data_IF_418000128086
#
_entry.id   IF_418000128086
#
_cell.length_a   1.000
_cell.length_b   1.000
_cell.length_c   1.000
_cell.angle_alpha   90.00
_cell.angle_beta   90.00
_cell.angle_gamma   90.00
#
_symmetry.space_group_name_H-M   'P 1'
#
loop_
_entity.id
_entity.type
_entity.pdbx_description
1 polymer ?
#
# COMPACT_ATOMS: atom_id res chain seq x y z
N UNK A 1 -21.23 -38.39 -14.69
CA UNK A 1 -21.27 -37.15 -14.99
C UNK A 1 -21.44 -35.88 -14.32
N UNK A 2 -22.81 -36.12 -13.69
CA UNK A 2 -23.24 -35.35 -13.06
C UNK A 2 -22.95 -34.87 -11.54
N UNK A 3 -21.92 -35.47 -10.81
CA UNK A 3 -21.12 -35.04 -9.50
C UNK A 3 -20.34 -34.16 -9.81
N UNK A 4 -19.42 -34.21 -10.89
CA UNK A 4 -18.30 -33.26 -11.09
C UNK A 4 -18.37 -31.53 -11.26
N UNK A 5 -19.71 -31.79 -12.40
CA UNK A 5 -20.14 -30.06 -12.63
C UNK A 5 -20.88 -29.38 -11.34
N UNK A 6 -21.17 -30.21 -10.20
CA UNK A 6 -21.65 -29.85 -8.62
C UNK A 6 -20.15 -29.17 -8.20
N UNK A 7 -19.66 -30.18 -8.18
CA UNK A 7 -18.37 -29.81 -7.43
C UNK A 7 -17.63 -28.78 -8.09
N UNK A 8 -17.85 -28.09 -9.13
CA UNK A 8 -17.11 -26.65 -9.99
C UNK A 8 -17.91 -25.40 -9.40
N UNK A 9 -19.23 -25.82 -9.05
CA UNK A 9 -20.21 -24.90 -8.67
C UNK A 9 -20.27 -24.16 -6.99
N UNK A 10 -19.87 -25.26 -6.03
CA UNK A 10 -19.55 -24.98 -4.92
C UNK A 10 -18.43 -24.35 -4.68
N UNK A 11 -17.07 -24.50 -5.46
CA UNK A 11 -16.24 -23.89 -5.07
C UNK A 11 -16.04 -22.90 -5.89
N UNK A 12 -16.51 -22.71 -6.84
CA UNK A 12 -16.61 -20.89 -7.18
C UNK A 12 -17.63 -20.42 -6.16
N UNK A 13 -18.46 -20.34 -5.31
CA UNK A 13 -19.34 -19.59 -4.40
C UNK A 13 -18.17 -19.55 -3.21
N UNK A 14 -17.42 -20.73 -2.76
CA UNK A 14 -16.57 -20.43 -1.91
C UNK A 14 -15.60 -19.49 -1.73
N UNK A 15 -14.92 -19.29 -3.25
CA UNK A 15 -13.89 -18.03 -3.68
C UNK A 15 -14.68 -16.55 -3.48
N UNK A 16 -15.79 -17.01 -4.14
CA UNK A 16 -16.56 -15.29 -4.09
C UNK A 16 -16.71 -14.50 -2.68
N UNK A 17 -17.07 -15.30 -2.07
CA UNK A 17 -17.44 -15.37 -0.50
C UNK A 17 -16.30 -15.08 0.50
N UNK A 18 -15.02 -15.32 -0.08
CA UNK A 18 -13.49 -14.85 0.67
C UNK A 18 -13.49 -13.38 0.19
N UNK A 19 -13.48 -12.94 -1.15
CA UNK A 19 -13.50 -11.49 -1.73
C UNK A 19 -13.93 -11.06 -1.00
N UNK A 20 -12.96 -9.80 -0.36
CA UNK A 20 -12.80 -9.27 0.74
C UNK A 20 -13.29 -7.52 -0.20
N UNK A 21 -14.09 -7.00 0.10
CA UNK A 21 -14.33 -5.77 -0.97
C UNK A 21 -13.06 -4.45 -0.90
N UNK A 22 -12.39 -4.49 -1.88
CA UNK A 22 -11.50 -3.10 -1.92
C UNK A 22 -12.18 -2.17 -1.51
N UNK A 23 -11.86 -1.54 -0.40
CA UNK A 23 -12.14 -0.68 0.35
C UNK A 23 -12.02 0.67 -0.88
N UNK A 24 -12.58 1.86 -0.85
CA UNK A 24 -12.46 2.64 -1.63
C UNK A 24 -11.40 3.46 -1.32
N UNK A 25 -10.44 3.63 -2.38
CA UNK A 25 -8.76 3.70 -2.40
C UNK A 25 -9.21 5.51 -2.47
N UNK A 26 -8.15 6.23 -1.75
CA UNK A 26 -8.57 7.78 -2.00
C UNK A 26 -6.84 8.12 -2.90
N UNK A 27 -6.64 8.53 -3.92
CA UNK A 27 -5.34 8.89 -4.27
C UNK A 27 -4.99 9.79 -4.12
N UNK A 28 -3.94 10.35 -2.79
CA UNK A 28 -3.49 11.77 -2.65
C UNK A 28 -2.44 11.88 -3.16
N UNK A 29 -2.25 13.44 -3.79
CA UNK A 29 -1.06 14.03 -4.05
C UNK A 29 -0.37 14.72 -3.11
N UNK A 30 0.70 15.15 -2.98
CA UNK A 30 1.54 16.46 -2.26
C UNK A 30 2.81 16.76 -2.59
N UNK A 31 3.29 17.85 -2.72
CA UNK A 31 4.26 18.90 -3.50
C UNK A 31 5.45 18.28 -2.00
N UNK A 32 6.57 18.14 -2.41
CA UNK A 32 7.61 18.34 -1.89
C UNK A 32 8.49 19.39 -1.73
N UNK A 33 8.28 20.66 -1.08
CA UNK A 33 8.77 21.40 -1.10
C UNK A 33 10.43 21.89 -0.96
N UNK A 34 11.01 20.75 0.20
CA UNK A 34 12.42 21.06 0.79
C UNK A 34 12.62 19.56 0.95
N UNK A 35 13.73 19.50 1.21
CA UNK A 35 14.36 17.99 1.30
C UNK A 35 14.49 17.51 2.47
N UNK A 36 13.97 18.54 3.68
CA UNK A 36 13.77 18.20 5.19
C UNK A 36 12.69 17.71 5.45
N UNK A 37 11.60 17.94 4.06
CA UNK A 37 10.52 17.63 4.47
C UNK A 37 10.13 16.39 3.60
N UNK A 38 10.94 15.84 2.86
CA UNK A 38 11.27 14.40 2.18
C UNK A 38 11.64 13.81 3.46
N UNK A 39 12.38 13.98 4.09
CA UNK A 39 13.40 12.84 5.11
C UNK A 39 11.90 12.99 6.55
N UNK A 40 11.33 13.78 6.85
CA UNK A 40 10.50 13.99 7.90
C UNK A 40 8.92 13.97 7.82
N UNK A 41 8.36 14.32 6.56
CA UNK A 41 7.20 14.28 6.06
C UNK A 41 6.96 15.76 6.64
N UNK A 42 5.59 15.83 6.24
CA UNK A 42 4.95 17.21 6.54
C UNK A 42 3.73 17.56 7.89
N UNK A 43 2.95 16.67 8.00
CA UNK A 43 2.65 16.73 9.48
C UNK A 43 2.08 15.01 10.18
N UNK A 44 1.66 14.57 10.69
CA UNK A 44 1.19 13.59 11.63
C UNK A 44 -0.23 13.48 11.09
N UNK A 45 -0.96 14.39 10.90
CA UNK A 45 -2.22 14.02 10.52
C UNK A 45 -2.93 15.57 9.32
N UNK A 46 -4.02 15.11 9.30
CA UNK A 46 -4.79 15.94 8.51
C UNK A 46 -4.85 17.58 8.99
N UNK A 47 -4.67 18.49 8.12
CA UNK A 47 -4.60 20.09 8.90
C UNK A 47 -4.97 20.93 7.43
N UNK A 48 -5.38 21.94 8.50
CA UNK A 48 -6.08 22.97 7.28
C UNK A 48 -4.97 24.39 7.21
N UNK A 49 -4.35 24.82 6.08
CA UNK A 49 -3.91 25.83 5.41
C UNK A 49 -4.56 26.72 5.55
N UNK A 50 -3.09 28.18 5.60
CA UNK A 50 -3.73 29.36 5.90
C UNK A 50 -4.95 30.08 4.73
N UNK A 51 -5.16 29.12 3.63
CA UNK A 51 -5.74 29.37 2.62
C UNK A 51 -7.27 28.93 2.55
N UNK A 52 -7.17 28.03 3.75
CA UNK A 52 -8.76 26.91 4.15
C UNK A 52 -8.77 25.58 3.68
N UNK A 53 -7.43 25.43 2.77
CA UNK A 53 -7.61 23.90 1.62
C UNK A 53 -7.47 23.25 3.00
N UNK A 54 -8.08 22.17 3.05
CA UNK A 54 -8.18 20.53 3.76
C UNK A 54 -6.96 19.82 3.45
N UNK A 55 -5.83 19.54 4.18
CA UNK A 55 -4.47 18.27 3.47
C UNK A 55 -4.60 17.86 4.39
N UNK A 56 -4.08 16.31 3.57
CA UNK A 56 -3.42 15.29 4.73
C UNK A 56 -2.16 15.31 5.03
N UNK A 57 -2.06 14.77 6.37
CA UNK A 57 -0.44 15.10 7.09
C UNK A 57 0.00 13.74 6.31
N UNK A 58 1.12 13.55 5.80
CA UNK A 58 1.81 12.38 5.75
C UNK A 58 3.29 12.94 6.37
N UNK A 59 4.07 11.30 6.64
CA UNK A 59 4.92 10.80 7.78
C UNK A 59 6.04 10.15 6.19
N UNK A 60 7.23 10.30 6.70
CA UNK A 60 8.21 9.12 5.86
C UNK A 60 9.06 8.99 7.26
N UNK A 61 9.03 7.78 6.57
CA UNK A 61 10.17 6.62 7.32
C UNK A 61 11.10 5.84 6.36
N UNK A 62 12.38 6.18 6.75
CA UNK A 62 13.63 5.18 5.62
C UNK A 62 14.12 4.39 6.59
N UNK A 63 13.76 3.17 5.30
CA UNK A 63 14.16 2.02 5.81
C UNK A 63 15.41 1.60 4.75
N UNK A 64 16.81 1.16 5.43
CA UNK A 64 17.66 1.70 4.92
C UNK A 64 17.50 0.11 4.54
N UNK A 65 17.85 -0.42 3.32
CA UNK A 65 17.70 -1.65 2.68
C UNK A 65 19.76 -2.14 2.61
N UNK A 66 19.74 -3.04 2.76
CA UNK A 66 21.13 -3.72 2.88
C UNK A 66 21.15 -4.95 1.59
N UNK A 67 21.80 -4.27 0.55
CA UNK A 67 22.17 -4.92 -0.60
C UNK A 67 23.30 -5.12 -1.34
N UNK A 68 24.02 -5.96 -1.39
CA UNK A 68 25.42 -5.59 -1.96
C UNK A 68 25.56 -5.94 -3.87
N UNK A 69 24.39 -5.82 -4.36
CA UNK A 69 24.08 -5.54 -5.91
C UNK A 69 22.98 -5.07 -6.20
N UNK A 70 23.04 -4.03 -7.15
CA UNK A 70 22.07 -3.39 -7.90
C UNK A 70 21.03 -4.13 -8.39
N UNK A 71 20.91 -5.26 -8.58
CA UNK A 71 19.78 -6.16 -9.45
C UNK A 71 19.72 -7.75 -8.43
N UNK A 72 19.43 -7.57 -7.37
CA UNK A 72 19.09 -8.69 -6.33
C UNK A 72 18.15 -8.57 -5.49
N UNK A 73 17.30 -9.45 -5.71
CA UNK A 73 16.07 -9.20 -4.70
C UNK A 73 16.05 -9.48 -3.53
N UNK A 74 15.68 -8.14 -2.55
CA UNK A 74 15.52 -8.10 -1.15
C UNK A 74 14.59 -8.85 -0.69
N UNK A 75 15.31 -9.34 0.13
CA UNK A 75 14.17 -10.22 1.23
C UNK A 75 14.43 -9.79 2.50
N UNK A 76 12.85 -9.08 3.22
CA UNK A 76 12.72 -8.43 4.11
C UNK A 76 12.64 -9.56 5.40
N UNK A 77 12.33 -8.68 6.50
CA UNK A 77 12.16 -9.75 7.77
C UNK A 77 11.11 -10.12 7.82
N UNK A 78 10.26 -8.95 7.30
CA UNK A 78 8.84 -9.51 7.00
C UNK A 78 8.66 -11.20 6.40
N UNK A 79 9.73 -11.64 5.43
CA UNK A 79 9.57 -12.80 4.61
C UNK A 79 9.27 -12.03 2.90
N UNK A 80 8.90 -10.59 2.88
CA UNK A 80 8.36 -9.69 1.64
C UNK A 80 9.77 -9.99 0.83
N UNK A 81 9.60 -10.09 -0.35
CA UNK A 81 11.09 -10.33 -1.34
C UNK A 81 10.36 -8.85 -2.32
N UNK A 82 11.19 -7.79 -2.77
CA UNK A 82 11.40 -6.98 -3.38
C UNK A 82 12.29 -7.45 -4.62
N UNK A 83 11.95 -6.91 -5.87
CA UNK A 83 12.05 -7.47 -6.97
C UNK A 83 12.70 -5.99 -8.01
#
# INVERSE_FOLDING_TARGET
MKAATRLSIAAGIAVGALAVPAGAVVTSTWTVETYQQFEAGDATSAFITSTGELRPGWDTKRTVLEGDAVWASLKLADGSVLL
#
